data_IF_712057020538
#
_entry.id   IF_712057020538
#
_cell.length_a   1.000
_cell.length_b   1.000
_cell.length_c   1.000
_cell.angle_alpha   90.00
_cell.angle_beta   90.00
_cell.angle_gamma   90.00
#
_symmetry.space_group_name_H-M   'P 1'
#
loop_
_entity.id
_entity.type
_entity.pdbx_description
1 polymer ?
#
# COMPACT_ATOMS: atom_id res chain seq x y z
N UNK A 1 -12.45 -8.85 3.78
CA UNK A 1 -13.28 -9.42 2.84
C UNK A 1 -14.33 -8.85 1.72
N UNK A 2 -14.32 -7.64 1.70
CA UNK A 2 -14.93 -6.63 1.06
C UNK A 2 -14.00 -6.80 -0.22
N UNK A 3 -13.04 -6.65 -0.78
CA UNK A 3 -12.36 -6.85 -1.98
C UNK A 3 -12.52 -7.84 -2.82
N UNK A 4 -12.60 -9.19 -2.23
CA UNK A 4 -13.01 -10.26 -2.56
C UNK A 4 -14.88 -10.12 -3.20
N UNK A 5 -15.61 -9.60 -2.17
CA UNK A 5 -17.03 -9.43 -2.64
C UNK A 5 -17.17 -8.94 -3.78
N UNK A 6 -16.91 -7.54 -3.79
CA UNK A 6 -16.63 -6.52 -5.05
C UNK A 6 -16.41 -7.01 -6.14
N UNK A 7 -14.79 -7.49 -5.99
CA UNK A 7 -13.93 -8.23 -7.12
C UNK A 7 -15.20 -9.83 -7.67
N UNK A 8 -15.78 -10.44 -7.08
CA UNK A 8 -16.87 -11.59 -7.55
C UNK A 8 -18.00 -10.64 -7.89
N UNK A 9 -18.44 -9.60 -7.29
CA UNK A 9 -19.72 -9.04 -8.32
C UNK A 9 -19.35 -8.45 -9.35
N UNK A 10 -18.06 -7.62 -9.50
CA UNK A 10 -17.89 -7.26 -10.89
C UNK A 10 -17.30 -8.43 -11.65
N UNK A 11 -17.25 -9.92 -11.37
CA UNK A 11 -16.78 -10.85 -12.42
C UNK A 11 -18.03 -11.36 -12.65
N UNK A 12 -19.11 -11.50 -11.99
CA UNK A 12 -20.43 -11.96 -12.11
C UNK A 12 -21.07 -11.44 -12.78
N UNK A 13 -20.77 -9.52 -13.32
CA UNK A 13 -21.38 -8.74 -13.97
C UNK A 13 -21.37 -8.67 -15.62
N UNK A 14 -20.25 -10.02 -15.95
CA UNK A 14 -20.12 -10.73 -17.14
C UNK A 14 -21.29 -10.86 -17.81
N UNK A 15 -22.25 -11.27 -16.85
CA UNK A 15 -23.50 -11.73 -17.32
C UNK A 15 -24.80 -11.02 -17.95
N UNK A 16 -24.39 -9.60 -17.35
CA UNK A 16 -25.63 -8.66 -17.73
C UNK A 16 -25.06 -8.07 -18.87
N UNK A 17 -23.61 -7.91 -19.05
CA UNK A 17 -22.97 -7.46 -20.47
C UNK A 17 -22.73 -8.48 -21.71
N UNK A 18 -23.60 -9.55 -21.84
CA UNK A 18 -23.95 -10.73 -22.59
C UNK A 18 -25.11 -10.59 -23.08
N UNK A 19 -25.19 -10.91 -24.50
CA UNK A 19 -26.45 -11.30 -25.33
C UNK A 19 -26.07 -12.49 -26.58
N UNK A 20 -27.43 -12.76 -27.18
CA UNK A 20 -27.21 -13.38 -28.30
C UNK A 20 -26.35 -13.10 -29.39
N UNK A 21 -25.73 -13.48 -30.03
CA UNK A 21 -25.07 -13.27 -31.12
C UNK A 21 -25.51 -12.86 -32.48
N UNK A 22 -24.96 -12.56 -32.90
CA UNK A 22 -25.55 -12.04 -34.68
C UNK A 22 -25.18 -13.45 -35.59
N UNK A 23 -24.62 -14.94 -35.19
CA UNK A 23 -24.56 -15.67 -35.76
C UNK A 23 -24.99 -16.94 -34.99
N UNK A 24 -25.18 -17.93 -35.09
CA UNK A 24 -25.73 -19.60 -34.36
C UNK A 24 -24.21 -19.68 -33.97
N UNK A 25 -24.18 -20.13 -32.68
CA UNK A 25 -23.01 -20.63 -32.21
C UNK A 25 -22.14 -19.06 -31.48
N UNK A 26 -22.86 -18.20 -31.54
CA UNK A 26 -21.54 -17.10 -31.43
C UNK A 26 -22.33 -16.28 -30.24
N UNK A 27 -21.75 -15.36 -29.32
CA UNK A 27 -22.05 -14.73 -28.24
C UNK A 27 -21.89 -13.48 -28.20
N UNK A 28 -22.24 -12.00 -28.18
CA UNK A 28 -21.87 -11.00 -28.38
C UNK A 28 -21.78 -10.57 -26.93
N UNK A 29 -20.73 -9.58 -26.31
CA UNK A 29 -19.95 -9.55 -25.36
C UNK A 29 -19.76 -7.73 -25.44
N UNK A 30 -20.04 -7.26 -24.20
CA UNK A 30 -19.37 -5.58 -24.00
C UNK A 30 -18.35 -5.94 -23.32
N UNK A 31 -17.07 -6.04 -23.83
CA UNK A 31 -15.98 -5.98 -22.93
C UNK A 31 -15.80 -4.71 -22.27
N UNK A 32 -15.83 -3.49 -22.64
CA UNK A 32 -15.70 -2.67 -22.42
C UNK A 32 -16.57 -2.22 -21.13
N UNK A 33 -17.61 -2.40 -21.46
CA UNK A 33 -18.72 -2.01 -19.87
C UNK A 33 -18.13 -3.29 -18.94
N UNK A 34 -17.42 -4.23 -19.30
CA UNK A 34 -17.19 -5.34 -17.77
C UNK A 34 -15.48 -4.86 -17.95
N UNK A 35 -14.52 -4.49 -18.46
CA UNK A 35 -13.53 -3.84 -18.50
C UNK A 35 -13.91 -2.62 -17.00
N UNK A 36 -14.86 -1.51 -17.36
CA UNK A 36 -15.21 -0.42 -16.35
C UNK A 36 -15.98 -1.02 -15.13
N UNK A 37 -16.52 -1.81 -14.94
CA UNK A 37 -17.09 -2.62 -13.89
C UNK A 37 -15.82 -3.15 -13.18
N UNK A 38 -15.10 -3.81 -13.61
CA UNK A 38 -13.92 -4.55 -13.11
C UNK A 38 -12.48 -3.79 -12.44
N UNK A 39 -12.30 -2.58 -13.30
CA UNK A 39 -11.42 -1.98 -13.25
C UNK A 39 -11.33 -0.60 -11.62
N UNK A 40 -12.55 -0.72 -11.82
CA UNK A 40 -13.08 0.55 -10.71
C UNK A 40 -13.30 -0.23 -9.55
N UNK A 41 -13.31 -1.41 -9.20
CA UNK A 41 -12.67 -2.38 -8.23
C UNK A 41 -11.37 -1.89 -8.11
N UNK A 42 -10.49 -2.18 -9.10
CA UNK A 42 -8.86 -2.22 -8.86
C UNK A 42 -8.33 -1.12 -8.62
N UNK A 43 -8.91 0.00 -9.13
CA UNK A 43 -8.82 1.51 -9.05
C UNK A 43 -8.97 1.73 -7.26
N UNK A 44 -9.76 1.07 -6.83
CA UNK A 44 -10.39 1.68 -5.40
C UNK A 44 -9.68 0.96 -4.36
N UNK A 45 -8.68 -0.30 -4.71
CA UNK A 45 -8.25 -0.66 -3.92
C UNK A 45 -7.16 -0.93 -3.83
N UNK A 46 -6.40 -0.13 -5.05
CA UNK A 46 -4.88 0.19 -5.51
C UNK A 46 -4.68 1.62 -4.73
N UNK A 47 -5.64 2.66 -5.28
CA UNK A 47 -5.68 3.83 -4.28
C UNK A 47 -5.70 3.87 -2.65
N UNK A 48 -5.99 3.04 -2.20
CA UNK A 48 -6.28 2.92 -0.58
C UNK A 48 -4.44 2.95 0.16
N UNK A 49 -4.40 3.75 1.05
CA UNK A 49 -3.51 4.43 1.52
C UNK A 49 -3.07 4.59 3.22
N UNK A 50 -2.53 4.11 3.81
CA UNK A 50 -2.27 4.14 5.42
C UNK A 50 -3.36 3.04 5.81
N UNK A 51 -4.25 3.95 6.78
CA UNK A 51 -5.40 3.37 7.55
C UNK A 51 -6.33 2.54 6.74
N UNK A 52 -6.53 3.25 5.34
CA UNK A 52 -7.08 2.70 4.65
C UNK A 52 -6.75 1.47 3.85
N UNK A 53 -5.33 1.20 4.35
CA UNK A 53 -4.98 0.17 3.44
C UNK A 53 -5.68 -1.32 3.57
N UNK A 54 -5.60 -2.22 2.59
CA UNK A 54 -6.34 -3.46 2.58
C UNK A 54 -6.02 -4.51 4.14
N UNK A 55 -5.04 -3.87 4.88
CA UNK A 55 -4.79 -4.35 6.00
C UNK A 55 -3.34 -3.29 6.65
N UNK A 56 -3.75 -2.85 8.00
CA UNK A 56 -2.96 -2.10 8.64
C UNK A 56 -3.11 -2.36 9.80
N UNK A 57 -1.63 -2.35 10.42
CA UNK A 57 -1.56 -2.64 11.90
C UNK A 57 -0.45 -1.60 12.32
N UNK A 58 -0.65 -1.06 13.23
CA UNK A 58 0.59 -0.63 14.10
C UNK A 58 1.38 -1.48 15.27
N UNK A 59 2.48 -1.64 15.29
CA UNK A 59 2.85 -2.36 16.70
C UNK A 59 4.02 -1.49 17.12
N UNK A 60 3.50 -0.64 18.13
CA UNK A 60 4.37 -0.23 19.27
C UNK A 60 4.96 -0.96 20.81
N UNK A 61 6.38 -0.70 20.30
CA UNK A 61 7.26 -1.95 21.53
C UNK A 61 7.89 -0.51 22.47
N UNK A 62 7.04 -0.14 23.20
CA UNK A 62 7.30 0.45 24.77
C UNK A 62 8.87 -0.03 24.91
N UNK A 63 9.38 0.70 25.44
CA UNK A 63 11.18 0.66 26.43
C UNK A 63 10.69 0.85 27.56
N UNK A 64 10.99 -0.04 28.65
CA UNK A 64 10.71 -0.20 30.38
C UNK A 64 11.77 0.27 31.19
N UNK A 65 12.80 0.66 30.41
CA UNK A 65 14.18 0.25 31.00
C UNK A 65 14.97 -1.25 31.41
N UNK A 66 16.62 -1.14 31.66
CA UNK A 66 17.36 -2.17 31.71
C UNK A 66 16.83 -3.02 30.31
N UNK A 67 16.91 -2.66 29.44
CA UNK A 67 16.70 -3.33 28.16
C UNK A 67 15.54 -3.72 27.71
N UNK A 68 14.74 -4.08 28.67
CA UNK A 68 13.12 -4.32 28.65
C UNK A 68 12.28 -3.97 27.31
N UNK A 69 11.45 -4.50 26.85
CA UNK A 69 10.00 -4.24 26.18
C UNK A 69 9.12 -4.45 26.61
N UNK A 70 7.84 -3.89 26.38
CA UNK A 70 5.91 -4.48 26.26
C UNK A 70 5.60 -3.58 24.92
N UNK A 71 4.56 -4.41 24.64
CA UNK A 71 3.60 -3.86 23.87
C UNK A 71 2.28 -4.49 24.25
N UNK A 72 1.16 -3.50 24.28
CA UNK A 72 -0.17 -3.74 24.18
C UNK A 72 -0.36 -4.13 23.22
N UNK A 73 -1.66 -5.49 23.49
CA UNK A 73 -2.11 -6.24 22.47
C UNK A 73 -3.40 -6.65 22.93
N UNK A 74 -4.29 -6.46 22.30
CA UNK A 74 -6.53 -7.22 22.20
C UNK A 74 -6.41 -7.06 24.33
N UNK A 75 -5.99 -5.83 25.15
CA UNK A 75 -5.83 -5.80 26.13
C UNK A 75 -4.88 -6.69 27.26
N UNK A 76 -4.27 -7.31 26.20
CA UNK A 76 -3.50 -8.05 26.98
C UNK A 76 -1.87 -7.40 27.09
N UNK A 77 -0.58 -7.48 27.75
CA UNK A 77 0.31 -6.97 27.88
C UNK A 77 1.50 -8.16 27.75
N UNK A 78 2.49 -7.59 26.47
CA UNK A 78 3.81 -8.67 26.35
C UNK A 78 4.46 -8.08 26.97
N UNK A 79 5.69 -9.03 27.68
CA UNK A 79 7.04 -8.51 27.44
C UNK A 79 8.19 -9.65 26.87
N UNK A 80 9.05 -8.15 26.49
CA UNK A 80 10.77 -8.80 26.09
C UNK A 80 12.00 -8.27 26.69
N UNK A 81 12.41 -9.31 26.99
CA UNK A 81 13.78 -9.42 27.48
C UNK A 81 14.42 -8.28 27.00
N UNK A 82 14.96 -7.96 25.69
CA UNK A 82 15.84 -7.84 24.95
C UNK A 82 15.14 -7.11 23.76
N UNK A 83 15.85 -6.33 23.34
CA UNK A 83 15.97 -5.93 21.49
C UNK A 83 15.70 -6.83 20.54
N UNK A 84 16.56 -8.04 21.20
CA UNK A 84 16.92 -9.08 20.08
C UNK A 84 15.73 -9.91 19.55
N UNK A 85 14.62 -9.97 21.15
CA UNK A 85 13.47 -10.76 21.01
C UNK A 85 12.42 -9.65 20.77
N UNK A 86 12.72 -8.97 20.47
CA UNK A 86 12.06 -7.76 19.75
C UNK A 86 11.93 -8.41 18.28
N UNK A 87 13.40 -8.02 18.02
CA UNK A 87 13.43 -8.04 16.25
C UNK A 87 13.09 -9.48 15.62
N UNK A 88 13.11 -10.69 16.52
CA UNK A 88 13.25 -11.96 16.50
C UNK A 88 11.63 -12.37 16.29
N UNK A 89 10.68 -11.47 17.05
CA UNK A 89 9.15 -11.46 16.86
C UNK A 89 8.76 -10.24 15.78
N UNK A 90 9.40 -9.30 15.07
CA UNK A 90 9.07 -8.85 14.20
C UNK A 90 9.48 -9.72 12.85
N UNK A 91 9.98 -10.41 13.12
CA UNK A 91 11.20 -10.92 11.80
C UNK A 91 9.90 -12.63 11.47
N UNK A 92 9.78 -12.87 12.38
CA UNK A 92 8.48 -14.41 12.59
C UNK A 92 7.47 -13.60 12.04
N UNK A 93 6.72 -12.54 12.69
CA UNK A 93 5.69 -11.99 11.83
C UNK A 93 5.62 -11.55 10.65
N UNK A 94 7.11 -10.76 10.09
CA UNK A 94 6.74 -10.63 8.86
C UNK A 94 7.07 -11.74 7.78
N UNK A 95 7.82 -12.91 8.52
CA UNK A 95 7.58 -14.45 7.68
C UNK A 95 6.27 -14.80 7.48
N UNK A 96 5.39 -15.02 8.35
CA UNK A 96 4.43 -15.41 8.45
C UNK A 96 3.45 -14.70 6.83
N UNK A 97 3.66 -13.26 7.10
CA UNK A 97 2.79 -12.75 6.38
C UNK A 97 3.17 -12.52 5.09
N UNK A 98 4.93 -12.60 4.48
CA UNK A 98 5.20 -12.49 3.44
C UNK A 98 5.43 -13.92 2.77
N UNK A 99 4.63 -15.00 3.43
CA UNK A 99 4.17 -16.25 3.07
C UNK A 99 3.30 -16.16 2.36
N UNK A 100 2.18 -15.74 2.40
CA UNK A 100 0.98 -15.28 2.23
C UNK A 100 0.74 -14.95 0.43
N UNK A 101 0.31 -15.58 -0.24
CA UNK A 101 0.21 -15.45 -1.67
C UNK A 101 -0.75 -14.57 -1.82
N UNK A 102 -0.64 -13.31 -3.20
CA UNK A 102 -1.50 -13.02 -3.03
C UNK A 102 -1.63 -11.28 -2.54
N UNK A 103 -0.51 -10.84 -1.74
CA UNK A 103 -0.71 -9.69 -0.98
C UNK A 103 1.07 -9.35 -1.21
N UNK A 104 0.98 -7.82 -0.55
CA UNK A 104 2.38 -7.27 -0.25
C UNK A 104 2.27 -6.74 0.86
N UNK A 105 3.48 -7.19 1.63
CA UNK A 105 3.57 -6.47 2.85
C UNK A 105 5.17 -5.55 3.07
N UNK A 106 4.80 -4.84 3.55
CA UNK A 106 5.98 -3.22 4.01
C UNK A 106 5.99 -2.98 5.61
N UNK A 107 6.95 -3.26 5.85
CA UNK A 107 7.22 -3.19 7.31
C UNK A 107 7.60 -2.15 7.71
N UNK A 108 7.59 -0.93 7.95
CA UNK A 108 8.06 0.35 8.17
C UNK A 108 8.57 0.62 9.73
N UNK A 109 9.78 1.05 10.00
CA UNK A 109 10.29 1.51 11.13
C UNK A 109 10.39 2.75 11.50
N UNK A 110 10.12 3.58 12.58
CA UNK A 110 9.68 4.42 12.83
C UNK A 110 10.27 5.06 14.48
N UNK A 111 11.52 5.70 14.54
CA UNK A 111 11.93 6.01 15.83
C UNK A 111 10.86 6.94 16.62
N UNK A 112 10.32 6.47 17.52
CA UNK A 112 9.36 7.21 18.53
C UNK A 112 10.52 8.57 19.01
N UNK A 113 10.36 9.57 18.76
CA UNK A 113 10.78 10.69 19.54
C UNK A 113 10.58 10.31 20.13
N UNK A 114 11.21 10.37 21.81
CA UNK A 114 11.29 10.82 23.17
C UNK A 114 11.10 12.68 22.62
N UNK A 115 9.73 12.82 23.59
CA UNK A 115 9.04 13.96 23.48
C UNK A 115 9.79 14.97 24.32
N UNK A 116 10.50 15.84 24.06
CA UNK A 116 11.64 16.66 25.27
C UNK A 116 10.84 17.34 26.02
N UNK A 117 9.51 17.36 25.60
CA UNK A 117 8.60 18.52 26.28
C UNK A 117 7.90 18.08 28.25
N UNK A 118 8.54 16.92 28.20
CA UNK A 118 8.43 16.53 29.37
C UNK A 118 9.17 16.51 30.59
N UNK A 119 9.96 17.80 30.28
CA UNK A 119 10.91 18.65 31.29
C UNK A 119 10.24 19.79 32.01
N UNK A 120 9.20 20.30 32.55
CA UNK A 120 8.55 21.05 32.91
C UNK A 120 8.53 20.46 34.45
N UNK A 121 9.68 21.16 35.82
CA UNK A 121 9.01 22.08 36.40
C UNK A 121 10.67 22.25 37.51
N UNK A 122 11.11 23.64 37.16
CA UNK A 122 12.12 23.93 38.25
C UNK A 122 12.24 25.70 37.80
N UNK A 123 11.56 26.08 37.24
CA UNK A 123 11.80 28.09 37.47
C UNK A 123 11.80 28.22 38.82
N UNK A 124 13.07 28.90 39.41
CA UNK A 124 13.25 29.95 40.23
C UNK A 124 14.98 30.63 39.38
N UNK A 125 14.28 31.81 38.81
CA UNK A 125 14.41 33.24 38.84
C UNK A 125 15.99 33.33 38.33
N UNK A 126 16.10 34.58 37.84
CA UNK A 126 15.79 35.81 36.65
C UNK A 126 16.95 36.40 36.32
N UNK A 127 16.89 37.31 34.72
CA UNK A 127 17.96 37.25 33.74
C UNK A 127 19.01 37.75 33.71
N UNK A 128 19.74 37.49 32.93
CA UNK A 128 21.09 38.48 32.90
C UNK A 128 21.60 38.36 31.04
N UNK A 129 20.92 39.53 30.44
CA UNK A 129 21.29 39.81 29.35
C UNK A 129 22.18 39.41 28.27
N UNK A 130 21.70 39.86 26.77
CA UNK A 130 22.17 40.33 25.65
C UNK A 130 23.64 39.83 25.14
N UNK A 131 24.00 39.39 24.11
CA UNK A 131 24.78 40.12 23.27
C UNK A 131 24.81 39.06 22.02
N UNK A 132 24.43 39.99 20.98
CA UNK A 132 24.55 39.24 19.33
C UNK A 132 25.35 38.60 18.40
N UNK A 133 24.92 37.47 18.03
CA UNK A 133 26.01 37.72 16.73
C UNK A 133 24.55 36.78 15.67
N UNK A 134 24.30 37.82 14.52
CA UNK A 134 24.14 37.53 13.04
C UNK A 134 25.32 37.33 12.67
N UNK A 135 25.30 35.72 11.50
CA UNK A 135 25.95 35.37 9.96
C UNK A 135 25.89 34.22 10.23
N UNK A 136 24.80 33.81 8.92
CA UNK A 136 25.28 32.71 8.18
C UNK A 136 24.08 32.05 7.50
N UNK A 137 23.75 32.51 6.40
CA UNK A 137 22.71 31.87 5.50
C UNK A 137 23.16 31.32 4.78
N UNK A 138 23.35 30.06 4.98
CA UNK A 138 23.68 29.03 3.91
C UNK A 138 23.18 27.94 3.13
N UNK A 139 22.57 28.62 1.96
CA UNK A 139 21.71 27.90 0.88
C UNK A 139 21.85 26.19 1.07
N UNK A 140 20.96 25.65 1.19
CA UNK A 140 21.37 24.27 1.53
C UNK A 140 20.65 24.11 0.23
N UNK A 141 21.40 23.09 -1.06
CA UNK A 141 21.39 22.25 -2.26
C UNK A 141 20.18 21.28 -2.01
N UNK A 142 19.23 21.19 -2.75
CA UNK A 142 18.16 19.98 -2.90
C UNK A 142 19.01 18.46 -3.59
N UNK A 143 19.61 17.97 -2.74
CA UNK A 143 20.37 17.01 -3.45
C UNK A 143 20.33 15.38 -2.75
N UNK A 144 20.37 14.39 -3.65
CA UNK A 144 19.68 12.74 -3.23
C UNK A 144 20.78 12.17 -2.49
N UNK A 145 20.25 12.67 -1.08
CA UNK A 145 21.38 11.52 0.07
C UNK A 145 19.93 11.36 1.14
N UNK A 146 18.76 9.95 0.29
CA UNK A 146 17.86 9.02 0.64
C UNK A 146 18.46 7.86 1.72
N UNK A 147 19.64 7.24 1.61
CA UNK A 147 20.42 6.55 1.77
C UNK A 147 21.44 6.53 2.55
N UNK A 148 22.06 6.06 3.59
CA UNK A 148 22.59 6.30 5.06
C UNK A 148 22.66 7.54 5.57
N UNK A 149 21.77 7.96 6.60
CA UNK A 149 21.55 7.93 7.62
C UNK A 149 20.45 7.07 8.15
N UNK A 150 20.52 6.01 8.68
CA UNK A 150 20.15 5.49 10.00
C UNK A 150 20.34 6.01 10.76
N UNK A 151 19.73 6.73 11.29
CA UNK A 151 19.62 7.57 12.85
C UNK A 151 20.12 6.30 13.62
N UNK A 152 21.52 6.58 13.71
CA UNK A 152 22.08 6.05 15.08
C UNK A 152 20.65 5.95 16.37
N UNK A 153 19.84 4.82 16.44
CA UNK A 153 18.86 4.71 17.36
C UNK A 153 19.69 4.95 18.71
N UNK A 154 19.22 6.09 19.84
CA UNK A 154 20.05 5.27 20.96
C UNK A 154 19.38 4.07 21.59
N UNK A 155 20.18 3.18 21.93
CA UNK A 155 20.59 2.28 22.44
C UNK A 155 19.40 2.13 23.67
N UNK A 156 18.23 1.74 23.68
CA UNK A 156 17.24 2.19 24.43
C UNK A 156 15.80 2.99 23.75
N UNK A 157 15.57 2.93 23.39
CA UNK A 157 13.75 3.39 22.64
C UNK A 157 12.89 2.92 22.50
N UNK A 158 11.67 3.04 22.54
CA UNK A 158 10.41 2.87 21.83
C UNK A 158 10.67 2.41 20.48
N UNK A 159 10.04 0.81 19.97
CA UNK A 159 10.10 0.60 18.42
C UNK A 159 9.01 0.80 18.19
N UNK A 160 8.67 1.16 16.97
CA UNK A 160 7.48 1.41 16.18
C UNK A 160 7.49 1.25 14.97
N UNK A 161 6.31 0.03 14.74
CA UNK A 161 6.45 -0.89 13.23
C UNK A 161 5.15 -0.70 12.89
N UNK A 162 5.07 0.21 11.73
CA UNK A 162 3.97 -0.16 10.81
C UNK A 162 4.04 -1.21 9.81
N UNK A 163 3.22 -1.89 9.93
CA UNK A 163 2.64 -3.28 9.01
C UNK A 163 1.69 -2.89 7.92
N UNK A 164 1.91 -1.80 6.63
CA UNK A 164 1.06 -2.37 5.57
C UNK A 164 0.70 -3.46 4.66
N UNK A 165 -0.35 -3.60 4.24
CA UNK A 165 -0.68 -5.23 3.82
C UNK A 165 -1.44 -4.59 2.42
N UNK A 166 -1.09 -4.57 1.33
CA UNK A 166 -1.78 -4.08 -0.46
C UNK A 166 -1.72 -5.90 -0.62
N UNK A 167 -3.16 -5.56 -1.88
CA UNK A 167 -3.19 -6.63 -2.39
C UNK A 167 -2.31 -6.64 -3.35
N UNK A 168 -1.77 -8.05 -4.17
CA UNK A 168 -1.25 -8.17 -5.29
C UNK A 168 -2.23 -8.59 -6.15
N UNK A 169 -2.25 -7.45 -7.15
CA UNK A 169 -2.86 -7.37 -8.55
C UNK A 169 -2.20 -8.30 -9.74
N UNK A 170 -1.26 -8.94 -9.57
CA UNK A 170 -0.73 -8.98 -10.93
C UNK A 170 -1.09 -9.81 -11.57
N UNK A 171 -2.02 -11.03 -11.11
CA UNK A 171 -3.07 -11.84 -11.67
C UNK A 171 -4.58 -11.52 -12.76
N UNK A 172 -4.59 -10.11 -12.03
CA UNK A 172 -5.69 -9.24 -12.41
C UNK A 172 -5.67 -8.04 -13.29
N UNK A 173 -4.26 -7.50 -13.30
CA UNK A 173 -3.54 -6.77 -13.82
C UNK A 173 -3.46 -7.62 -15.76
N UNK A 174 -2.82 -9.07 -15.36
CA UNK A 174 -2.84 -10.10 -16.47
C UNK A 174 -4.15 -10.04 -17.34
N UNK A 175 -5.67 -10.56 -16.27
CA UNK A 175 -6.80 -10.54 -17.45
C UNK A 175 -7.48 -8.93 -17.54
N UNK A 176 -6.83 -7.64 -16.95
CA UNK A 176 -7.49 -6.40 -17.61
C UNK A 176 -6.47 -6.28 -19.10
N UNK A 177 -5.42 -6.57 -19.19
CA UNK A 177 -4.35 -6.50 -20.23
C UNK A 177 -5.20 -7.40 -21.69
N UNK A 178 -6.04 -8.37 -21.45
CA UNK A 178 -6.70 -8.60 -22.32
C UNK A 178 -7.90 -7.99 -23.42
N UNK A 179 -8.39 -7.10 -22.38
CA UNK A 179 -9.15 -6.18 -22.64
C UNK A 179 -8.52 -5.14 -23.65
N UNK A 180 -7.18 -5.12 -23.64
CA UNK A 180 -6.57 -3.23 -24.83
C UNK A 180 -6.88 -3.56 -25.94
N UNK A 181 -7.52 -4.79 -26.93
CA UNK A 181 -7.83 -4.43 -27.95
C UNK A 181 -8.95 -3.91 -28.67
N UNK A 182 -9.26 -3.86 -27.27
CA UNK A 182 -11.33 -3.58 -27.43
C UNK A 182 -11.23 -2.26 -26.84
N UNK A 183 -9.87 -1.65 -25.87
CA UNK A 183 -10.51 -0.43 -25.44
C UNK A 183 -9.21 0.56 -26.73
N UNK A 184 -8.58 -0.18 -27.18
CA UNK A 184 -7.56 0.68 -28.15
C UNK A 184 -8.20 0.92 -29.43
N UNK A 185 -9.54 0.10 -29.58
CA UNK A 185 -10.47 0.67 -30.96
C UNK A 185 -11.54 1.62 -30.58
N UNK A 186 -11.63 1.97 -29.32
CA UNK A 186 -12.07 2.75 -28.78
C UNK A 186 -11.20 4.71 -28.90
N UNK A 187 -10.31 3.74 -29.18
CA UNK A 187 -9.06 5.13 -28.50
C UNK A 187 -8.82 5.48 -27.46
N UNK A 188 -9.05 4.80 -26.44
CA UNK A 188 -8.50 4.56 -24.87
C UNK A 188 -7.25 4.00 -24.70
N UNK A 189 -6.45 4.79 -23.83
CA UNK A 189 -4.95 4.43 -23.19
C UNK A 189 -5.29 3.35 -22.43
N UNK A 190 -4.65 2.75 -22.14
CA UNK A 190 -4.45 1.71 -20.86
C UNK A 190 -3.72 2.28 -19.91
N UNK A 191 -3.59 1.94 -18.99
CA UNK A 191 -3.01 2.69 -17.56
C UNK A 191 -1.29 2.03 -17.80
N UNK A 192 -0.67 1.11 -18.96
CA UNK A 192 0.54 1.11 -19.13
C UNK A 192 0.49 1.87 -20.34
N UNK A 193 -0.37 2.41 -21.24
CA UNK A 193 -0.16 3.46 -22.41
C UNK A 193 -0.17 4.96 -21.12
N UNK A 194 -1.00 4.98 -20.68
CA UNK A 194 -0.98 6.19 -19.86
C UNK A 194 0.52 6.76 -19.06
N UNK A 195 1.09 5.57 -18.59
CA UNK A 195 2.03 5.36 -17.95
C UNK A 195 3.61 5.94 -18.74
N UNK A 196 3.37 4.96 -20.22
CA UNK A 196 4.49 5.15 -21.61
C UNK A 196 3.69 6.90 -21.55
N UNK A 197 3.57 7.08 -22.19
CA UNK A 197 2.28 9.00 -22.27
C UNK A 197 3.18 9.80 -21.25
N UNK A 198 2.70 9.75 -20.12
CA UNK A 198 3.34 10.57 -19.23
C UNK A 198 5.06 10.85 -18.65
N UNK A 199 6.06 9.68 -18.79
CA UNK A 199 7.43 9.47 -19.43
C UNK A 199 7.79 10.04 -20.36
N UNK A 200 7.25 10.04 -21.30
CA UNK A 200 7.10 11.01 -22.68
C UNK A 200 7.47 12.40 -22.31
N UNK A 201 5.55 12.83 -21.75
CA UNK A 201 5.92 14.02 -21.71
C UNK A 201 6.71 14.57 -20.32
N UNK A 202 7.04 14.16 -19.55
CA UNK A 202 8.28 14.54 -18.71
C UNK A 202 9.40 14.18 -19.19
N UNK A 203 9.89 13.52 -20.34
CA UNK A 203 11.35 13.88 -21.05
C UNK A 203 11.12 14.91 -22.02
N UNK A 204 10.21 15.80 -22.73
CA UNK A 204 10.06 16.26 -23.38
C UNK A 204 9.91 17.72 -22.55
N UNK A 205 9.39 17.59 -21.36
CA UNK A 205 9.28 18.96 -20.39
C UNK A 205 10.99 19.02 -19.79
N UNK A 206 11.80 17.91 -19.56
CA UNK A 206 12.90 18.18 -19.28
C UNK A 206 13.80 18.83 -20.27
N UNK A 207 13.69 18.36 -21.85
CA UNK A 207 14.18 18.63 -22.95
C UNK A 207 13.99 20.10 -22.94
N UNK A 208 12.78 20.74 -23.36
CA UNK A 208 12.44 22.13 -23.10
C UNK A 208 12.86 23.39 -22.43
N UNK A 209 12.81 22.49 -20.68
CA UNK A 209 13.74 23.28 -19.39
C UNK A 209 15.50 23.48 -20.02
N UNK A 210 15.73 22.39 -20.19
CA UNK A 210 17.52 22.61 -20.77
C UNK A 210 17.38 24.04 -21.98
N UNK A 211 16.72 23.75 -23.28
CA UNK A 211 16.94 24.42 -24.26
C UNK A 211 16.56 25.97 -23.96
N UNK A 212 15.38 26.24 -22.64
CA UNK A 212 15.50 27.64 -22.04
C UNK A 212 16.36 27.74 -21.18
N UNK A 213 17.54 27.19 -20.54
CA UNK A 213 18.88 27.51 -20.02
C UNK A 213 19.58 28.32 -21.00
N UNK A 214 19.74 27.55 -21.89
CA UNK A 214 20.74 27.68 -23.20
C UNK A 214 20.15 28.97 -23.87
N UNK A 215 18.59 29.41 -24.18
CA UNK A 215 18.63 30.68 -24.72
C UNK A 215 18.74 31.57 -23.67
N UNK A 216 18.38 31.57 -21.86
CA UNK A 216 18.67 32.64 -21.11
C UNK A 216 20.55 32.86 -21.28
N UNK A 217 21.10 31.48 -21.62
CA UNK A 217 22.32 31.67 -21.13
C UNK A 217 23.02 32.85 -22.47
N UNK A 218 22.72 32.47 -23.59
CA UNK A 218 23.24 32.96 -24.77
C UNK A 218 22.97 34.90 -24.96
N UNK A 219 21.94 35.33 -23.55
CA UNK A 219 21.53 36.76 -23.95
C UNK A 219 20.70 37.24 -25.67
N UNK A 220 20.33 36.08 -26.10
CA UNK A 220 19.32 36.07 -27.40
C UNK A 220 17.99 36.38 -26.88
N UNK A 221 17.39 37.77 -26.64
CA UNK A 221 16.49 37.85 -25.93
C UNK A 221 15.13 37.93 -26.69
N UNK A 222 15.41 37.72 -28.13
CA UNK A 222 13.97 37.70 -29.07
C UNK A 222 13.61 36.08 -29.06
N UNK A 223 12.17 35.89 -27.82
CA UNK A 223 11.45 34.78 -28.10
C UNK A 223 10.38 34.77 -27.04
N UNK A 224 9.06 34.51 -27.38
CA UNK A 224 7.74 34.07 -26.90
C UNK A 224 8.30 32.86 -26.14
N UNK A 225 8.14 33.57 -24.81
CA UNK A 225 7.79 31.95 -23.53
C UNK A 225 6.74 31.64 -23.74
N UNK A 226 6.76 30.35 -24.02
CA UNK A 226 5.70 29.22 -24.32
C UNK A 226 5.52 28.72 -23.05
N UNK A 227 4.60 28.56 -22.63
CA UNK A 227 4.07 28.25 -21.08
C UNK A 227 4.85 26.71 -21.02
N UNK A 228 5.31 26.16 -19.93
CA UNK A 228 5.34 24.68 -19.59
C UNK A 228 4.49 24.14 -19.50
N UNK A 229 4.12 23.02 -20.16
CA UNK A 229 3.01 21.78 -19.93
C UNK A 229 2.99 21.73 -18.66
N UNK A 230 1.74 21.48 -17.95
CA UNK A 230 1.56 21.05 -16.74
C UNK A 230 1.39 19.64 -17.05
N UNK A 231 1.94 18.36 -16.67
CA UNK A 231 1.99 17.16 -17.14
C UNK A 231 1.07 16.59 -16.06
N UNK A 232 0.31 17.05 -15.37
CA UNK A 232 -0.63 16.35 -14.31
C UNK A 232 -2.12 16.73 -14.74
N UNK A 233 -2.31 18.15 -15.28
CA UNK A 233 -3.16 18.66 -16.08
C UNK A 233 -3.99 17.79 -17.08
N UNK A 234 -2.81 17.96 -17.97
CA UNK A 234 -2.57 17.01 -19.48
C UNK A 234 -3.29 15.54 -19.08
N UNK A 235 -2.53 15.22 -18.15
CA UNK A 235 -2.85 14.05 -17.67
C UNK A 235 -4.70 13.56 -17.17
N UNK A 236 -4.52 14.69 -16.69
CA UNK A 236 -5.78 14.68 -16.24
C UNK A 236 -7.11 14.41 -17.23
N UNK A 237 -6.88 15.93 -18.58
CA UNK A 237 -7.57 15.66 -19.57
C UNK A 237 -7.94 13.98 -20.24
N UNK A 238 -7.05 13.37 -20.60
CA UNK A 238 -6.44 12.50 -21.36
C UNK A 238 -7.15 11.33 -20.47
N UNK A 239 -6.84 11.35 -19.04
CA UNK A 239 -8.18 10.21 -18.28
C UNK A 239 -9.43 10.24 -18.23
N UNK A 240 -9.76 11.97 -18.13
CA UNK A 240 -11.02 12.45 -18.25
C UNK A 240 -11.52 11.60 -19.63
N UNK A 241 -11.26 11.81 -20.61
CA UNK A 241 -11.37 11.42 -22.12
C UNK A 241 -11.85 10.22 -22.11
N UNK A 242 -10.70 9.57 -21.59
CA UNK A 242 -10.44 8.03 -21.71
C UNK A 242 -12.07 7.44 -20.80
N UNK A 243 -12.00 8.17 -19.53
CA UNK A 243 -13.48 7.49 -18.89
C UNK A 243 -14.40 8.06 -19.37
N UNK A 244 -14.63 9.02 -20.26
CA UNK A 244 -16.18 9.34 -20.95
C UNK A 244 -16.12 8.37 -21.94
N UNK A 245 -14.72 8.03 -22.31
CA UNK A 245 -15.20 6.77 -23.87
C UNK A 245 -15.65 5.57 -23.37
N UNK A 246 -15.36 5.28 -22.32
CA UNK A 246 -15.70 3.82 -21.65
C UNK A 246 -17.13 3.55 -21.56
N UNK A 247 -17.81 5.36 -20.43
CA UNK A 247 -19.41 5.51 -19.84
C UNK A 247 -19.96 5.09 -21.15
N UNK A 248 -19.59 6.19 -22.03
CA UNK A 248 -20.89 5.86 -23.33
C UNK A 248 -20.22 5.02 -24.49
N UNK A 249 -19.46 4.00 -24.22
CA UNK A 249 -19.40 2.84 -24.66
C UNK A 249 -20.44 1.85 -24.97
N UNK A 250 -21.16 1.30 -25.78
CA UNK A 250 -22.23 0.18 -25.77
C UNK A 250 -21.82 -0.61 -27.15
N UNK A 251 -20.21 -0.97 -26.89
CA UNK A 251 -19.99 -1.56 -28.29
C UNK A 251 -20.25 -3.29 -27.84
N UNK A 252 -20.63 -4.18 -28.39
CA UNK A 252 -21.05 -5.26 -28.15
C UNK A 252 -20.01 -6.23 -29.69
N UNK A 253 -18.88 -7.24 -29.44
CA UNK A 253 -18.24 -7.66 -30.10
C UNK A 253 -19.09 -9.22 -30.45
N UNK A 254 -18.97 -10.10 -31.22
CA UNK A 254 -19.11 -11.36 -31.37
C UNK A 254 -17.94 -12.06 -31.22
N UNK A 255 -18.30 -13.31 -30.18
CA UNK A 255 -17.05 -14.23 -30.22
C UNK A 255 -17.82 -15.33 -30.24
N UNK A 256 -17.30 -16.71 -30.78
CA UNK A 256 -17.70 -18.27 -30.61
C UNK A 256 -17.72 -18.71 -29.51
N UNK A 257 -19.27 -19.66 -28.59
CA UNK A 257 -19.35 -19.48 -27.83
C UNK A 257 -18.20 -20.43 -26.83
N UNK A 258 -17.19 -21.36 -27.87
CA UNK A 258 -16.03 -21.92 -27.45
C UNK A 258 -15.28 -21.07 -26.76
N UNK A 259 -14.86 -19.91 -27.44
CA UNK A 259 -13.88 -18.65 -27.31
C UNK A 259 -13.96 -17.90 -25.95
N UNK A 260 -15.56 -18.11 -25.51
CA UNK A 260 -16.41 -17.14 -24.25
C UNK A 260 -16.10 -18.12 -23.10
N UNK A 261 -16.44 -19.75 -23.64
CA UNK A 261 -16.27 -20.55 -22.49
C UNK A 261 -14.69 -20.58 -21.91
N UNK A 262 -14.15 -20.77 -22.73
CA UNK A 262 -12.42 -20.40 -22.20
C UNK A 262 -12.26 -19.27 -21.86
N UNK A 263 -12.91 -18.52 -21.98
CA UNK A 263 -12.33 -16.65 -21.21
C UNK A 263 -13.84 -17.02 -20.07
N UNK A 264 -14.25 -17.75 -19.21
CA UNK A 264 -15.85 -17.61 -18.17
C UNK A 264 -14.43 -18.52 -17.65
N UNK A 265 -13.83 -19.76 -18.27
CA UNK A 265 -13.01 -20.28 -16.74
C UNK A 265 -11.97 -20.00 -16.88
N UNK A 266 -11.29 -18.81 -17.39
CA UNK A 266 -9.76 -18.15 -17.04
C UNK A 266 -10.42 -17.58 -15.81
N UNK A 267 -11.24 -16.58 -15.83
CA UNK A 267 -12.07 -15.88 -14.70
C UNK A 267 -12.29 -16.29 -13.70
N UNK A 268 -13.18 -17.79 -13.86
CA UNK A 268 -13.39 -18.59 -12.61
C UNK A 268 -12.15 -19.14 -11.62
N UNK A 269 -11.14 -19.11 -12.75
CA UNK A 269 -9.55 -19.45 -12.08
C UNK A 269 -8.72 -18.19 -11.06
N UNK A 270 -9.48 -16.89 -11.79
CA UNK A 270 -8.61 -16.23 -11.01
C UNK A 270 -9.80 -15.94 -9.61
N UNK A 271 -10.50 -15.88 -9.69
CA UNK A 271 -11.59 -15.82 -8.60
C UNK A 271 -11.41 -17.08 -8.00
N UNK A 272 -11.09 -18.17 -7.89
CA UNK A 272 -10.72 -19.29 -7.19
C UNK A 272 -9.39 -19.08 -6.35
N UNK A 273 -8.46 -18.20 -7.09
CA UNK A 273 -7.20 -18.37 -6.14
C UNK A 273 -7.24 -16.91 -5.20
N UNK A 274 -7.70 -16.14 -5.47
CA UNK A 274 -8.46 -14.43 -5.13
C UNK A 274 -8.69 -15.53 -3.34
N UNK A 275 -9.80 -16.21 -4.14
CA UNK A 275 -10.54 -16.46 -2.81
C UNK A 275 -9.66 -17.59 -1.53
N UNK A 276 -8.72 -18.60 -2.64
CA UNK A 276 -7.96 -19.51 -1.95
C UNK A 276 -6.97 -18.54 -0.95
N UNK A 277 -6.08 -17.48 -1.59
CA UNK A 277 -5.25 -16.64 -1.19
C UNK A 277 -6.29 -15.81 0.34
N UNK A 278 -7.22 -15.37 0.40
CA UNK A 278 -8.17 -14.86 1.14
C UNK A 278 -8.36 -15.58 2.47
N UNK A 279 -8.65 -17.14 2.00
CA UNK A 279 -9.51 -18.07 2.86
C UNK A 279 -7.45 -18.51 3.92
N UNK A 280 -6.28 -18.12 3.15
CA UNK A 280 -4.73 -18.67 3.63
C UNK A 280 -4.69 -17.32 4.58
N UNK A 281 -4.83 -15.87 4.42
CA UNK A 281 -4.92 -15.14 4.80
C UNK A 281 -5.61 -14.43 6.41
N UNK A 282 -6.55 -15.21 6.18
CA UNK A 282 -8.00 -15.50 7.25
C UNK A 282 -7.42 -16.96 7.99
N UNK A 283 -6.60 -17.78 7.56
CA UNK A 283 -6.66 -19.16 8.39
C UNK A 283 -4.75 -18.36 9.05
N UNK A 284 -4.25 -17.94 8.24
CA UNK A 284 -2.82 -17.66 8.77
C UNK A 284 -2.96 -16.66 10.20
N UNK A 285 -4.14 -15.55 9.79
CA UNK A 285 -4.89 -14.26 10.69
C UNK A 285 -5.28 -15.01 12.29
N UNK A 286 -6.17 -16.52 11.74
CA UNK A 286 -6.56 -16.73 12.90
C UNK A 286 -5.49 -17.92 13.70
N UNK A 287 -4.85 -18.35 12.99
CA UNK A 287 -3.48 -19.21 13.73
C UNK A 287 -2.46 -18.43 14.14
N UNK A 288 -2.47 -17.16 14.02
CA UNK A 288 -1.77 -15.83 14.39
C UNK A 288 -2.32 -15.62 15.87
N UNK A 289 -3.36 -15.14 16.02
CA UNK A 289 -4.37 -15.28 16.93
C UNK A 289 -4.38 -16.38 18.13
N UNK A 290 -4.46 -17.81 17.39
CA UNK A 290 -4.57 -18.75 18.14
C UNK A 290 -3.39 -19.56 19.03
N UNK A 291 -2.13 -19.26 18.27
CA UNK A 291 -0.83 -19.03 18.74
C UNK A 291 -0.31 -18.79 20.11
N UNK A 292 -1.25 -17.35 19.48
CA UNK A 292 -1.20 -16.25 20.20
C UNK A 292 -2.74 -16.72 22.13
N UNK A 293 -3.04 -16.73 21.78
CA UNK A 293 -4.08 -17.33 22.75
C UNK A 293 -3.75 -18.95 23.61
N UNK A 294 -2.81 -19.73 23.02
CA UNK A 294 -2.19 -20.91 23.45
C UNK A 294 -0.96 -20.18 24.32
N UNK A 295 -0.57 -19.27 23.90
CA UNK A 295 0.60 -18.50 24.78
C UNK A 295 0.32 -18.07 25.78
N UNK A 296 -1.06 -17.18 25.96
CA UNK A 296 -1.47 -16.88 26.71
C UNK A 296 -1.94 -17.54 27.87
N UNK A 297 -2.25 -18.63 27.42
CA UNK A 297 -3.44 -19.95 28.38
C UNK A 297 -2.04 -20.59 29.05
N UNK A 298 -0.90 -20.77 28.32
CA UNK A 298 0.60 -21.44 28.77
C UNK A 298 0.31 -20.65 30.17
N UNK A 299 1.09 -19.16 29.52
CA UNK A 299 1.34 -18.38 30.74
C UNK A 299 0.47 -18.08 31.91
N UNK A 300 -0.66 -17.92 31.53
CA UNK A 300 -1.89 -18.13 32.96
C UNK A 300 -1.81 -19.54 33.62
N UNK A 301 -1.75 -21.15 32.88
CA UNK A 301 -1.37 -22.11 33.37
C UNK A 301 -0.25 -22.02 34.74
N UNK A 302 0.57 -22.07 33.87
CA UNK A 302 2.19 -21.89 35.06
C UNK A 302 1.96 -20.58 35.72
N UNK A 303 1.31 -19.57 36.08
CA UNK A 303 1.31 -18.63 37.03
C UNK A 303 0.21 -19.11 38.16
N UNK A 304 -0.53 -19.68 37.39
CA UNK A 304 -2.02 -20.34 38.49
C UNK A 304 -0.78 -21.70 39.02
N UNK A 305 -0.39 -22.68 38.84
CA UNK A 305 0.57 -23.33 39.39
C UNK A 305 1.57 -22.64 40.20
N UNK A 306 2.31 -22.08 40.14
CA UNK A 306 3.33 -20.99 40.84
C UNK A 306 3.15 -20.27 42.14
N UNK A 307 1.41 -20.02 41.65
CA UNK A 307 0.36 -19.51 43.23
C UNK A 307 0.15 -20.36 44.12
N UNK A 308 -0.66 -21.91 43.20
CA UNK A 308 -0.64 -22.87 43.92
C UNK A 308 0.83 -23.19 44.91
N UNK A 309 1.89 -23.54 44.14
CA UNK A 309 2.62 -23.79 44.83
C UNK A 309 3.70 -22.59 45.88
N UNK A 310 3.48 -21.04 45.74
CA UNK A 310 3.51 -20.19 46.53
C UNK A 310 2.66 -20.15 48.11
N UNK A 311 0.86 -20.78 47.52
CA UNK A 311 0.46 -20.76 48.66
C UNK A 311 0.78 -22.16 49.53
N UNK A 312 1.32 -23.14 48.50
CA UNK A 312 2.01 -24.44 49.69
C UNK A 312 2.63 -24.16 50.06
N UNK A 313 3.97 -23.21 49.55
CA UNK A 313 4.90 -23.00 50.97
C UNK A 313 4.87 -22.07 51.73
N UNK A 314 4.02 -21.14 52.09
CA UNK A 314 3.38 -19.86 52.73
C UNK A 314 2.49 -20.59 54.32
N UNK A 315 2.02 -21.71 53.53
CA UNK A 315 0.88 -22.85 54.16
C UNK A 315 1.93 -23.44 55.88
N UNK A 316 3.53 -23.83 55.20
CA UNK A 316 4.22 -24.42 56.01
C UNK A 316 5.07 -23.64 56.78
#
# INVERSE_FOLDING_TARGET
MDYVKELREAISSLSQYTKAGKKDGYIAINYVKFYEGLNSVVKKYKSMREKDSFFYNRMLFSYLGDGKYHRQFNNNEIFYKNKNQVETSIKSVEKILKGIKGINITLSHFPVKLDKNALVERETSPPIKTEKLEKDKKEYPLNKEMNQRALLLPDNCDIDIECLCSIDFSDIDKLIDLFEPYLASLGVLSETKLKEKRESLVKDRALEVNRRAEIIKSKDHKGFIIPLIDIDEEMGKIIEENDNKIKNSNIYHDKLQTEFDLFKKSLDSVEKRINANMDELSKKFSSANSNYDNFIKIISSTMNTLLEMAKGFLRY
#
